data_IF_846413541597
#
_entry.id   IF_846413541597
#
_cell.length_a   1.000
_cell.length_b   1.000
_cell.length_c   1.000
_cell.angle_alpha   90.00
_cell.angle_beta   90.00
_cell.angle_gamma   90.00
#
_symmetry.space_group_name_H-M   'P 1'
#
loop_
_entity.id
_entity.type
_entity.pdbx_description
1 polymer ?
#
# COMPACT_ATOMS: atom_id res chain seq x y z
N UNK A 1 -5.75 11.37 -0.43
CA UNK A 1 -6.40 12.23 -1.38
C UNK A 1 -5.23 13.10 -2.20
N UNK A 2 -4.35 14.20 -1.93
CA UNK A 2 -3.61 14.65 -1.98
C UNK A 2 -2.18 14.23 -2.62
N UNK A 3 -1.69 13.27 -1.92
CA UNK A 3 -0.75 12.34 -2.29
C UNK A 3 -0.89 11.47 -3.60
N UNK A 4 -2.04 10.89 -3.52
CA UNK A 4 -2.67 10.37 -4.52
C UNK A 4 -3.30 10.74 -5.84
N UNK A 5 -3.76 12.01 -5.59
CA UNK A 5 -4.29 12.84 -7.10
C UNK A 5 -2.51 13.06 -8.05
N UNK A 6 -1.21 13.30 -6.82
CA UNK A 6 0.08 13.82 -7.35
C UNK A 6 0.53 12.13 -8.11
N UNK A 7 0.35 10.62 -7.33
CA UNK A 7 0.88 10.01 -7.95
C UNK A 7 0.15 9.57 -9.09
N UNK A 8 -1.87 9.81 -9.24
CA UNK A 8 -1.90 9.54 -10.54
C UNK A 8 -1.57 10.38 -11.55
N UNK A 9 -1.59 11.85 -11.19
CA UNK A 9 -0.77 12.63 -11.96
C UNK A 9 0.77 12.51 -12.83
N UNK A 10 1.34 11.98 -11.76
CA UNK A 10 2.99 11.55 -12.24
C UNK A 10 2.89 10.40 -12.90
N UNK A 11 1.71 8.94 -12.78
CA UNK A 11 1.82 8.07 -13.13
C UNK A 11 1.27 8.32 -15.22
N UNK A 12 0.47 9.14 -14.61
CA UNK A 12 -0.12 9.69 -16.32
C UNK A 12 0.91 10.44 -17.06
N UNK A 13 2.09 11.55 -16.30
CA UNK A 13 3.23 12.12 -17.11
C UNK A 13 3.72 11.16 -17.15
N UNK A 14 4.19 10.30 -16.75
CA UNK A 14 5.31 9.17 -17.33
C UNK A 14 4.76 8.16 -18.42
N UNK A 15 3.56 7.63 -18.26
CA UNK A 15 2.71 7.33 -19.36
C UNK A 15 3.14 8.35 -20.53
N UNK A 16 2.44 9.58 -20.32
CA UNK A 16 2.12 10.32 -21.67
C UNK A 16 3.96 10.34 -22.45
N UNK A 17 4.41 10.88 -21.47
CA UNK A 17 6.43 10.84 -21.65
C UNK A 17 6.70 9.42 -22.52
N UNK A 18 6.47 8.43 -21.92
CA UNK A 18 7.01 6.76 -22.48
C UNK A 18 6.27 7.10 -23.98
N UNK A 19 4.64 7.27 -24.42
CA UNK A 19 4.40 6.61 -25.36
C UNK A 19 4.33 8.23 -26.16
N UNK A 20 4.91 9.44 -25.86
CA UNK A 20 5.12 10.45 -26.75
C UNK A 20 7.05 9.76 -27.44
N UNK A 21 7.57 9.11 -26.75
CA UNK A 21 8.88 8.92 -26.99
C UNK A 21 9.17 8.16 -28.48
N UNK A 22 8.23 7.17 -27.91
CA UNK A 22 8.09 5.91 -28.90
C UNK A 22 7.26 6.14 -29.74
N UNK A 23 6.70 7.57 -29.97
CA UNK A 23 5.67 7.77 -31.55
C UNK A 23 7.02 8.81 -32.40
N UNK A 24 8.01 9.48 -31.63
CA UNK A 24 8.77 10.45 -31.98
C UNK A 24 9.80 9.19 -32.45
N UNK A 25 9.46 8.39 -32.09
CA UNK A 25 10.70 7.15 -32.71
C UNK A 25 10.29 6.48 -33.85
N UNK A 26 8.99 6.60 -33.97
CA UNK A 26 8.46 6.34 -35.55
C UNK A 26 8.35 7.26 -36.12
N UNK A 27 8.53 8.68 -35.98
CA UNK A 27 8.41 9.91 -36.89
C UNK A 27 9.96 9.82 -37.53
N UNK A 28 11.11 9.92 -36.75
CA UNK A 28 12.46 9.50 -37.13
C UNK A 28 12.89 8.45 -37.79
N UNK A 29 11.68 7.22 -38.06
CA UNK A 29 12.04 6.03 -38.83
C UNK A 29 10.75 6.62 -40.42
N UNK A 30 10.57 7.55 -40.37
CA UNK A 30 9.75 7.81 -41.10
C UNK A 30 8.47 7.42 -41.52
N UNK A 31 7.91 6.44 -40.63
CA UNK A 31 6.95 5.00 -40.48
C UNK A 31 5.78 6.51 -40.83
N UNK A 32 5.89 7.64 -39.41
CA UNK A 32 4.66 8.04 -39.06
C UNK A 32 5.08 9.69 -40.08
N UNK A 33 4.27 10.57 -40.40
CA UNK A 33 4.26 11.78 -40.58
C UNK A 33 3.78 12.14 -38.97
N UNK A 34 4.41 14.06 -38.82
CA UNK A 34 4.80 14.14 -37.83
C UNK A 34 3.27 14.97 -37.17
N UNK A 35 2.33 15.36 -38.41
CA UNK A 35 0.90 16.14 -38.41
C UNK A 35 0.37 14.39 -37.87
N UNK A 36 0.48 13.31 -38.41
CA UNK A 36 0.20 12.14 -37.29
C UNK A 36 0.31 11.73 -36.36
N UNK A 37 1.67 12.19 -35.93
CA UNK A 37 2.22 11.63 -34.45
C UNK A 37 1.08 13.03 -33.44
N UNK A 38 1.09 14.38 -34.05
CA UNK A 38 0.23 15.05 -33.07
C UNK A 38 -1.24 14.53 -32.19
N UNK A 39 -1.42 14.24 -34.07
CA UNK A 39 -2.98 13.88 -34.09
C UNK A 39 -3.34 12.41 -33.01
N UNK A 40 -2.47 11.32 -33.56
CA UNK A 40 -2.22 10.12 -32.07
C UNK A 40 -1.98 10.39 -31.14
N UNK A 41 -1.62 11.91 -30.14
CA UNK A 41 -1.39 11.93 -29.05
C UNK A 41 -2.20 13.14 -28.66
N UNK A 42 -2.94 13.84 -29.25
CA UNK A 42 -4.31 14.44 -29.04
C UNK A 42 -5.53 13.06 -28.60
N UNK A 43 -5.68 12.35 -29.49
CA UNK A 43 -6.44 11.07 -29.39
C UNK A 43 -6.25 10.10 -28.42
N UNK A 44 -4.90 10.11 -28.23
CA UNK A 44 -4.34 9.57 -26.74
C UNK A 44 -4.90 10.31 -25.23
N UNK A 45 -4.24 11.16 -25.58
CA UNK A 45 -4.87 12.35 -24.67
C UNK A 45 -5.88 12.43 -23.67
N UNK A 46 -6.74 12.53 -24.37
CA UNK A 46 -8.36 12.70 -24.54
C UNK A 46 -8.81 11.27 -23.79
N UNK A 47 -8.60 10.13 -24.76
CA UNK A 47 -8.98 8.88 -23.95
C UNK A 47 -8.54 8.39 -22.66
N UNK A 48 -7.17 8.98 -22.44
CA UNK A 48 -6.39 8.34 -21.03
C UNK A 48 -7.26 9.07 -19.82
N UNK A 49 -7.52 10.44 -20.02
CA UNK A 49 -7.69 11.66 -19.47
C UNK A 49 -9.11 11.20 -18.99
N UNK A 50 -9.98 11.00 -20.04
CA UNK A 50 -11.65 10.80 -19.29
C UNK A 50 -11.71 9.65 -18.67
N UNK A 51 -10.98 8.29 -19.28
CA UNK A 51 -10.92 7.07 -18.80
C UNK A 51 -10.46 7.61 -17.31
N UNK A 52 -9.30 8.12 -16.94
CA UNK A 52 -8.83 8.10 -15.35
C UNK A 52 -9.70 9.53 -14.52
N UNK A 53 -10.25 10.11 -15.37
CA UNK A 53 -11.63 11.18 -14.74
C UNK A 53 -13.24 10.29 -14.35
N UNK A 54 -13.27 9.52 -15.16
CA UNK A 54 -14.19 8.55 -14.75
C UNK A 54 -13.85 7.30 -13.63
N UNK A 55 -13.09 6.98 -13.55
CA UNK A 55 -12.36 6.34 -12.68
C UNK A 55 -11.88 6.63 -11.06
N UNK A 56 -11.42 8.32 -10.98
CA UNK A 56 -11.28 9.00 -10.50
C UNK A 56 -12.05 9.01 -8.84
N UNK A 57 -13.52 9.53 -9.34
CA UNK A 57 -14.74 9.25 -8.02
C UNK A 57 -14.70 7.74 -7.31
N UNK A 58 -14.70 6.79 -8.33
CA UNK A 58 -14.67 5.36 -7.31
C UNK A 58 -13.41 5.56 -6.82
N UNK A 59 -12.03 5.63 -7.02
CA UNK A 59 -11.19 5.62 -6.01
C UNK A 59 -11.08 6.60 -5.10
N UNK A 60 -11.38 7.47 -5.19
CA UNK A 60 -12.23 8.35 -4.43
C UNK A 60 -12.80 7.65 -3.19
N UNK A 61 -13.44 7.45 -3.57
CA UNK A 61 -14.86 6.47 -2.55
C UNK A 61 -13.80 5.99 -2.10
N UNK A 62 -13.39 4.62 -2.80
CA UNK A 62 -12.42 3.48 -1.87
C UNK A 62 -11.76 3.99 -0.72
N UNK A 63 -10.99 4.76 -1.02
CA UNK A 63 -9.68 5.55 -0.33
C UNK A 63 -10.38 6.14 1.06
N UNK A 64 -11.64 6.71 0.45
CA UNK A 64 -12.73 7.42 1.66
C UNK A 64 -13.11 6.44 2.70
N UNK A 65 -13.85 5.13 1.98
CA UNK A 65 -14.33 4.07 2.85
C UNK A 65 -13.26 3.29 3.61
N UNK A 66 -11.95 3.08 3.06
CA UNK A 66 -10.42 2.57 3.48
C UNK A 66 -10.30 3.64 4.54
N UNK A 67 -10.24 4.63 4.92
CA UNK A 67 -9.95 5.76 5.83
C UNK A 67 -10.21 5.27 6.87
N UNK A 68 -11.56 5.47 6.96
CA UNK A 68 -12.71 5.46 7.91
C UNK A 68 -12.37 4.07 8.45
N UNK A 69 -12.87 2.75 7.60
CA UNK A 69 -12.63 1.46 8.47
C UNK A 69 -10.95 1.36 9.52
N UNK A 70 -10.36 2.32 9.09
CA UNK A 70 -8.62 2.27 9.30
C UNK A 70 -9.11 2.76 10.94
N UNK A 71 -9.30 4.20 11.04
CA UNK A 71 -10.08 4.89 12.04
C UNK A 71 -10.56 3.92 13.33
N UNK A 72 -11.62 3.50 12.64
CA UNK A 72 -12.71 2.57 13.34
C UNK A 72 -11.99 1.17 13.90
N UNK A 73 -11.47 0.58 13.24
CA UNK A 73 -10.36 -0.28 13.94
C UNK A 73 -9.25 0.35 14.72
N UNK A 74 -8.49 1.36 14.56
CA UNK A 74 -7.71 1.95 15.47
C UNK A 74 -8.80 2.20 16.55
N UNK A 75 -9.75 2.76 16.62
CA UNK A 75 -10.55 3.05 18.00
C UNK A 75 -10.95 1.64 18.33
N UNK A 76 -10.96 0.79 17.94
CA UNK A 76 -11.15 -0.97 18.35
C UNK A 76 -9.85 -1.00 18.96
N UNK A 77 -8.91 -1.21 18.50
CA UNK A 77 -7.57 -1.94 19.05
C UNK A 77 -7.39 -0.70 20.51
N UNK A 78 -7.37 0.29 20.74
CA UNK A 78 -7.60 1.06 21.65
C UNK A 78 -8.06 0.90 22.68
N UNK A 79 -9.44 0.49 22.30
CA UNK A 79 -10.66 -0.05 23.81
C UNK A 79 -10.36 -1.13 23.82
N UNK A 80 -9.32 -2.35 23.20
CA UNK A 80 -9.35 -3.26 23.56
C UNK A 80 -8.17 -3.81 23.90
N UNK A 81 -6.96 -2.42 24.22
CA UNK A 81 -6.05 -2.25 24.48
C UNK A 81 -5.91 -1.62 25.90
N UNK A 82 -6.92 -0.73 26.66
CA UNK A 82 -7.63 -0.53 27.40
C UNK A 82 -7.83 -1.51 28.00
N UNK A 83 -8.51 -2.60 27.61
CA UNK A 83 -8.75 -3.70 28.57
C UNK A 83 -7.94 -4.72 29.07
N UNK A 84 -7.24 -4.87 28.32
CA UNK A 84 -5.90 -5.95 28.55
C UNK A 84 -4.77 -5.34 29.18
N UNK A 85 -4.15 -3.94 28.71
CA UNK A 85 -2.92 -3.53 29.27
C UNK A 85 -2.83 -2.08 30.20
N UNK A 86 -2.23 -1.74 30.90
CA UNK A 86 -2.20 -0.66 32.04
C UNK A 86 -2.12 0.39 31.47
N UNK A 87 -2.23 1.81 31.79
CA UNK A 87 -2.45 2.78 31.91
C UNK A 87 -1.42 3.51 31.15
N UNK A 88 -0.02 3.03 31.45
CA UNK A 88 0.94 3.33 31.13
C UNK A 88 1.44 2.52 29.64
N UNK A 89 0.97 1.47 29.27
CA UNK A 89 1.19 0.77 28.44
C UNK A 89 0.45 1.49 27.30
N UNK A 90 -0.92 2.28 27.70
CA UNK A 90 -1.98 2.71 26.80
C UNK A 90 -1.49 4.47 26.48
N UNK A 91 -1.00 4.83 27.31
CA UNK A 91 -0.79 6.09 26.62
C UNK A 91 0.52 6.10 25.89
N UNK A 92 1.50 5.01 26.22
CA UNK A 92 2.85 4.49 25.11
C UNK A 92 2.13 4.94 23.35
N UNK A 93 0.70 3.68 23.64
CA UNK A 93 0.71 3.44 22.60
C UNK A 93 -0.46 4.22 22.02
N UNK A 94 -1.02 5.39 22.51
CA UNK A 94 -1.87 6.42 22.08
C UNK A 94 -1.01 7.61 22.02
N UNK A 95 -0.04 7.96 22.37
CA UNK A 95 1.29 9.32 22.63
C UNK A 95 1.16 10.02 21.00
N UNK A 96 0.63 11.14 21.70
CA UNK A 96 1.28 12.44 20.36
C UNK A 96 2.49 12.37 19.70
N UNK A 97 2.99 11.61 18.66
CA UNK A 97 4.22 11.69 18.71
C UNK A 97 4.49 13.47 18.17
N UNK A 98 3.83 14.18 17.64
CA UNK A 98 4.29 15.53 17.76
C UNK A 98 4.06 16.30 18.63
N UNK A 99 3.58 16.44 19.65
CA UNK A 99 3.70 16.89 20.81
C UNK A 99 5.04 16.22 21.86
N UNK A 100 5.28 15.43 21.79
CA UNK A 100 6.59 14.25 22.27
C UNK A 100 7.92 14.60 21.40
N UNK A 101 7.63 15.02 20.25
CA UNK A 101 8.39 15.71 19.44
C UNK A 101 9.11 16.81 19.82
N UNK A 102 8.25 17.60 20.72
CA UNK A 102 8.26 19.02 20.58
C UNK A 102 8.97 18.91 22.19
N UNK A 103 8.41 18.24 22.95
CA UNK A 103 8.89 17.58 24.53
C UNK A 103 10.60 17.40 24.82
N UNK A 104 10.89 16.30 24.30
CA UNK A 104 11.78 15.65 24.26
C UNK A 104 12.99 15.99 24.02
N UNK A 105 13.38 17.08 23.04
CA UNK A 105 14.43 18.26 22.70
C UNK A 105 14.65 19.18 23.28
N UNK A 106 13.14 19.31 24.34
CA UNK A 106 13.75 20.41 25.94
C UNK A 106 13.94 19.87 26.36
N UNK A 107 14.16 19.03 26.88
CA UNK A 107 14.67 18.37 28.28
C UNK A 107 15.71 17.59 28.10
N UNK A 108 16.62 17.53 27.27
CA UNK A 108 18.03 17.01 27.56
C UNK A 108 18.27 17.71 25.51
N UNK A 109 20.11 18.08 25.92
CA UNK A 109 20.54 18.74 24.74
C UNK A 109 21.62 17.54 24.30
N UNK A 110 20.98 16.07 24.97
CA UNK A 110 21.93 14.99 24.08
C UNK A 110 21.02 14.31 22.73
N UNK A 111 21.98 14.41 21.94
CA UNK A 111 20.95 14.60 20.45
C UNK A 111 20.88 12.99 20.25
N UNK A 112 21.74 11.90 20.85
CA UNK A 112 21.51 10.59 21.00
C UNK A 112 20.76 9.91 21.84
N UNK A 113 20.17 10.58 22.93
CA UNK A 113 18.90 10.39 23.83
C UNK A 113 17.71 10.92 22.94
N UNK A 114 17.46 11.96 22.61
CA UNK A 114 16.72 12.56 21.70
C UNK A 114 16.14 11.11 20.76
N UNK A 115 17.21 11.08 20.04
CA UNK A 115 16.79 10.03 19.15
C UNK A 115 15.94 8.91 19.43
N UNK A 116 16.61 8.22 20.35
CA UNK A 116 16.65 6.75 21.34
C UNK A 116 14.90 7.33 21.14
N UNK A 117 14.86 8.43 22.48
CA UNK A 117 13.41 8.45 22.86
C UNK A 117 12.35 8.43 21.97
N UNK A 118 13.00 9.33 21.25
CA UNK A 118 11.50 9.71 20.08
C UNK A 118 11.52 8.23 19.26
N UNK A 119 12.00 7.81 18.68
CA UNK A 119 12.38 6.82 18.30
C UNK A 119 11.65 5.41 18.79
N UNK A 120 11.06 5.20 20.21
CA UNK A 120 10.89 4.26 21.06
C UNK A 120 9.52 4.53 21.40
N UNK A 121 8.89 6.51 21.36
CA UNK A 121 7.58 6.65 21.05
C UNK A 121 6.90 7.14 19.84
N UNK A 122 7.90 7.32 18.64
CA UNK A 122 7.17 6.49 17.44
C UNK A 122 6.89 5.51 16.99
N UNK A 123 7.70 4.31 17.52
CA UNK A 123 7.45 2.92 17.42
C UNK A 123 6.15 3.05 18.12
N UNK A 124 5.94 2.79 19.43
CA UNK A 124 4.80 2.79 20.20
C UNK A 124 3.50 3.35 19.55
N UNK A 125 3.46 4.52 19.71
CA UNK A 125 2.49 5.26 19.11
C UNK A 125 2.02 4.75 17.74
N UNK A 126 2.73 4.12 16.77
CA UNK A 126 2.11 3.98 15.43
C UNK A 126 1.91 2.23 15.50
N UNK A 127 2.11 1.48 16.36
CA UNK A 127 1.55 0.11 16.15
C UNK A 127 0.18 -0.06 16.33
N UNK A 128 -0.34 0.73 16.56
CA UNK A 128 -1.79 0.34 16.17
C UNK A 128 -2.30 0.87 14.67
N UNK A 129 -1.64 2.00 14.89
CA UNK A 129 -2.23 2.85 13.20
C UNK A 129 -1.72 1.00 12.12
N UNK A 130 -0.60 0.72 12.20
CA UNK A 130 -0.05 -0.28 11.82
C UNK A 130 -0.29 -1.87 11.81
N UNK A 131 -0.89 -1.98 13.14
CA UNK A 131 -1.90 -3.44 13.07
C UNK A 131 -3.43 -3.05 12.63
N UNK A 132 -3.88 -1.87 12.72
CA UNK A 132 -5.40 -1.22 11.97
C UNK A 132 -5.19 -1.94 10.35
N UNK A 133 -4.44 -0.76 9.54
CA UNK A 133 -3.83 -0.63 8.52
C UNK A 133 -3.55 -2.43 7.79
N UNK A 134 -2.90 -3.46 8.62
CA UNK A 134 -2.31 -4.17 8.26
C UNK A 134 -4.01 -5.40 8.09
N UNK A 135 -4.49 -5.33 9.21
CA UNK A 135 -6.15 -5.79 9.05
C UNK A 135 -6.91 -5.67 7.96
N UNK A 136 -6.81 -4.56 7.32
CA UNK A 136 -7.85 -4.12 6.09
C UNK A 136 -7.01 -4.65 5.26
N UNK A 137 -5.76 -4.73 4.79
CA UNK A 137 -5.05 -5.15 3.83
C UNK A 137 -5.75 -6.95 4.27
N UNK A 138 -5.08 -7.71 5.10
CA UNK A 138 -5.91 -9.26 5.13
C UNK A 138 -6.93 -9.24 5.19
N UNK A 139 -8.17 -8.46 5.25
CA UNK A 139 -9.30 -8.91 4.94
C UNK A 139 -9.34 -8.36 3.57
N UNK A 140 -9.29 -7.99 3.18
CA UNK A 140 -9.08 -7.14 1.29
C UNK A 140 -8.59 -8.59 0.77
N UNK A 141 -7.20 -8.95 0.93
CA UNK A 141 -7.08 -10.29 0.39
C UNK A 141 -7.34 -11.25 0.31
N UNK A 142 -8.38 -11.77 1.78
CA UNK A 142 -9.07 -12.81 2.08
C UNK A 142 -10.26 -12.77 0.59
N UNK A 143 -10.84 -11.39 0.89
CA UNK A 143 -11.86 -11.13 0.41
C UNK A 143 -11.65 -11.53 -1.54
N UNK A 144 -10.59 -11.06 -1.90
CA UNK A 144 -10.40 -11.05 -3.25
C UNK A 144 -10.29 -12.78 -3.74
N UNK A 145 -9.28 -13.20 -2.34
CA UNK A 145 -9.00 -14.78 -3.00
C UNK A 145 -10.12 -15.48 -2.94
N UNK A 146 -11.45 -15.08 -1.70
CA UNK A 146 -12.91 -16.00 -1.74
C UNK A 146 -13.11 -15.49 -3.13
N UNK A 147 -13.14 -14.24 -3.89
CA UNK A 147 -14.25 -14.26 -4.43
C UNK A 147 -13.74 -14.76 -5.82
N UNK A 148 -12.52 -14.89 -5.97
CA UNK A 148 -11.77 -15.74 -6.78
C UNK A 148 -12.01 -17.10 -6.96
N UNK A 149 -11.94 -17.79 -5.74
CA UNK A 149 -12.39 -18.90 -5.46
C UNK A 149 -13.59 -18.92 -5.97
N UNK A 150 -14.51 -18.15 -5.65
CA UNK A 150 -16.28 -18.64 -5.98
C UNK A 150 -16.42 -18.09 -7.62
N UNK A 151 -15.61 -17.69 -8.27
CA UNK A 151 -16.18 -17.29 -9.56
C UNK A 151 -15.48 -18.38 -10.39
N UNK A 152 -14.15 -19.14 -9.72
CA UNK A 152 -13.81 -20.79 -10.52
C UNK A 152 -14.72 -22.03 -9.95
N UNK A 153 -15.49 -21.75 -8.99
CA UNK A 153 -16.61 -22.21 -8.82
C UNK A 153 -17.10 -22.59 -9.06
N UNK A 154 -18.09 -21.26 -9.59
CA UNK A 154 -18.91 -21.31 -10.76
C UNK A 154 -18.68 -22.08 -12.52
N UNK A 155 -17.54 -21.52 -12.89
CA UNK A 155 -16.76 -21.78 -14.17
C UNK A 155 -16.92 -23.75 -14.20
N UNK A 156 -17.15 -23.95 -13.03
CA UNK A 156 -16.22 -25.27 -12.93
C UNK A 156 -17.99 -26.02 -13.15
N UNK A 157 -18.63 -25.53 -12.38
CA UNK A 157 -19.99 -25.95 -12.28
C UNK A 157 -20.74 -26.25 -13.91
N UNK A 158 -20.55 -24.82 -14.08
CA UNK A 158 -20.83 -24.68 -15.75
C UNK A 158 -20.34 -25.69 -16.69
N UNK A 159 -19.11 -25.75 -16.69
CA UNK A 159 -18.03 -26.71 -17.49
C UNK A 159 -18.58 -28.33 -17.25
N UNK A 160 -19.25 -28.85 -16.12
CA UNK A 160 -19.69 -30.47 -15.23
C UNK A 160 -20.52 -31.03 -16.50
N UNK A 161 -21.60 -29.95 -17.29
CA UNK A 161 -22.48 -31.01 -17.71
C UNK A 161 -22.35 -31.71 -18.94
N UNK A 162 -21.03 -31.89 -19.39
CA UNK A 162 -20.65 -32.31 -20.64
C UNK A 162 -19.72 -33.74 -20.52
N UNK A 163 -19.19 -34.15 -19.09
CA UNK A 163 -17.81 -35.14 -19.60
C UNK A 163 -18.06 -36.28 -18.26
N UNK A 164 -17.69 -37.47 -18.50
CA UNK A 164 -17.46 -38.97 -17.82
C UNK A 164 -17.22 -39.05 -16.77
N UNK A 165 -17.37 -39.91 -16.48
CA UNK A 165 -16.67 -40.21 -14.85
C UNK A 165 -15.41 -40.05 -14.54
N UNK A 166 -14.33 -40.82 -15.12
CA UNK A 166 -13.37 -40.76 -15.64
C UNK A 166 -12.30 -40.05 -15.47
N UNK A 167 -12.33 -38.59 -16.15
CA UNK A 167 -11.34 -37.52 -16.21
C UNK A 167 -11.84 -36.53 -14.57
N UNK A 168 -12.59 -37.39 -13.73
CA UNK A 168 -13.30 -36.70 -12.21
C UNK A 168 -12.05 -37.25 -11.19
N UNK A 169 -11.20 -37.68 -11.61
CA UNK A 169 -10.54 -38.18 -10.49
C UNK A 169 -8.65 -37.36 -10.43
N UNK A 170 -8.98 -37.23 -11.78
CA UNK A 170 -7.30 -36.03 -12.72
C UNK A 170 -7.86 -35.14 -12.28
N UNK A 171 -9.06 -34.20 -12.22
CA UNK A 171 -9.25 -33.03 -11.79
C UNK A 171 -9.32 -32.65 -10.52
N UNK A 172 -9.36 -33.83 -9.90
CA UNK A 172 -9.13 -33.60 -7.96
C UNK A 172 -8.35 -33.59 -7.66
N UNK A 173 -6.91 -34.10 -8.21
CA UNK A 173 -5.85 -34.13 -7.49
C UNK A 173 -5.38 -32.81 -8.12
N UNK A 174 -5.61 -31.95 -9.18
CA UNK A 174 -5.13 -30.87 -9.66
C UNK A 174 -5.74 -29.68 -9.01
N UNK A 175 -7.00 -30.39 -8.89
CA UNK A 175 -7.93 -29.27 -8.22
C UNK A 175 -7.12 -28.90 -6.30
N UNK A 176 -6.83 -29.84 -5.84
CA UNK A 176 -5.84 -30.06 -4.84
C UNK A 176 -4.61 -29.29 -4.82
N UNK A 177 -3.90 -29.62 -5.85
CA UNK A 177 -2.36 -29.35 -6.16
C UNK A 177 -2.16 -27.67 -6.03
N UNK A 178 -3.42 -27.63 -7.17
CA UNK A 178 -3.57 -25.48 -7.27
C UNK A 178 -4.42 -24.86 -6.13
N UNK A 179 -4.88 -25.65 -5.50
CA UNK A 179 -5.72 -25.36 -4.26
C UNK A 179 -4.54 -25.40 -3.06
N UNK A 180 -3.54 -26.18 -2.99
CA UNK A 180 -2.29 -25.82 -2.16
C UNK A 180 -1.39 -24.41 -2.79
N UNK A 181 -1.51 -24.76 -4.05
CA UNK A 181 -0.44 -23.67 -4.63
C UNK A 181 -1.51 -22.05 -4.39
N UNK A 182 -2.30 -21.62 -4.57
CA UNK A 182 -3.17 -20.75 -4.04
C UNK A 182 -3.06 -20.58 -2.67
N UNK A 183 -3.27 -21.58 -1.73
CA UNK A 183 -3.12 -21.09 -0.19
C UNK A 183 -1.80 -20.60 0.08
N UNK A 184 -0.50 -21.20 -0.94
CA UNK A 184 1.08 -20.94 -0.77
C UNK A 184 0.93 -19.23 -1.25
N UNK A 185 0.62 -19.17 -1.94
CA UNK A 185 0.17 -18.04 -2.64
C UNK A 185 -0.40 -16.66 -1.83
N UNK A 186 -1.47 -16.85 -1.06
CA UNK A 186 -2.01 -16.42 0.04
C UNK A 186 -0.79 -16.15 1.64
N UNK A 187 -0.25 -17.33 1.60
CA UNK A 187 0.54 -16.99 2.60
C UNK A 187 1.86 -16.26 2.43
N UNK A 188 2.09 -16.71 0.89
CA UNK A 188 3.38 -15.83 0.78
C UNK A 188 2.76 -14.36 1.00
N UNK A 189 1.97 -13.79 -0.03
CA UNK A 189 1.52 -12.49 0.10
C UNK A 189 1.10 -11.80 1.33
N UNK A 190 0.64 -12.75 2.43
CA UNK A 190 0.35 -12.51 3.47
C UNK A 190 1.62 -12.02 4.29
N UNK A 191 2.65 -13.14 4.47
CA UNK A 191 3.97 -12.55 4.82
C UNK A 191 5.13 -11.86 4.11
N UNK A 192 4.48 -11.12 3.39
CA UNK A 192 5.16 -10.21 2.03
C UNK A 192 4.43 -8.94 3.00
N UNK A 193 2.99 -8.80 3.56
CA UNK A 193 2.31 -7.82 3.52
C UNK A 193 3.14 -7.13 4.86
N UNK A 194 3.24 -8.32 5.80
CA UNK A 194 3.79 -8.48 7.23
C UNK A 194 5.22 -7.37 7.15
N UNK A 195 5.86 -8.07 6.81
CA UNK A 195 6.93 -7.88 6.59
C UNK A 195 7.48 -6.47 5.69
N UNK A 196 6.74 -6.12 4.97
CA UNK A 196 6.68 -4.37 4.39
C UNK A 196 6.00 -3.55 5.36
N UNK A 197 5.07 -3.91 6.38
CA UNK A 197 4.97 -2.87 7.39
C UNK A 197 5.49 -3.04 8.81
N UNK A 198 6.09 -4.04 8.86
CA UNK A 198 6.81 -3.59 9.78
C UNK A 198 8.24 -2.97 9.50
N UNK A 199 8.84 -3.17 8.39
CA UNK A 199 10.33 -2.08 7.99
C UNK A 199 9.72 -1.07 7.89
N UNK A 200 8.46 -0.78 7.41
CA UNK A 200 7.73 0.41 7.18
C UNK A 200 7.90 1.29 8.40
N UNK A 201 6.91 0.63 9.58
CA UNK A 201 7.17 0.85 10.97
C UNK A 201 8.36 1.53 11.26
N UNK A 202 9.49 0.63 11.51
CA UNK A 202 10.82 0.84 11.73
C UNK A 202 11.52 1.97 11.27
N UNK A 203 11.74 2.19 9.92
CA UNK A 203 11.79 3.06 8.77
C UNK A 203 11.04 4.54 9.00
N UNK A 204 9.79 4.73 9.22
CA UNK A 204 9.01 6.10 9.90
C UNK A 204 9.32 6.35 11.08
N UNK A 205 9.41 5.29 12.66
CA UNK A 205 9.86 5.55 13.69
C UNK A 205 11.64 6.10 13.65
N UNK A 206 12.35 5.63 12.59
CA UNK A 206 13.77 6.50 12.82
C UNK A 206 13.57 7.56 12.02
N UNK A 207 12.62 7.36 10.94
CA UNK A 207 12.94 8.78 10.10
C UNK A 207 12.39 10.05 10.99
N UNK A 208 11.26 9.63 11.75
CA UNK A 208 11.06 10.52 12.86
C UNK A 208 11.46 11.34 14.07
N UNK A 209 12.64 10.31 14.26
CA UNK A 209 13.24 10.19 14.99
C UNK A 209 14.53 11.45 14.41
N UNK A 210 15.04 10.78 13.36
CA UNK A 210 15.84 11.90 12.61
C UNK A 210 15.17 13.31 12.34
N UNK A 211 14.24 13.57 11.85
CA UNK A 211 13.23 14.66 11.81
C UNK A 211 12.75 15.27 12.70
N UNK A 212 12.97 14.78 13.99
CA UNK A 212 13.08 15.98 15.13
C UNK A 212 14.59 16.48 15.51
N UNK A 213 15.37 15.94 15.47
CA UNK A 213 16.49 17.05 15.23
C UNK A 213 16.93 17.97 14.58
N UNK A 214 16.51 17.63 13.37
CA UNK A 214 16.21 18.75 12.62
C UNK A 214 15.12 19.79 12.70
N UNK A 215 13.99 19.49 12.68
CA UNK A 215 13.18 20.09 13.33
C UNK A 215 12.26 19.71 13.97
N UNK A 216 12.07 19.80 15.77
CA UNK A 216 11.14 19.27 16.37
C UNK A 216 9.38 19.30 16.20
N UNK A 217 9.00 18.81 16.77
CA UNK A 217 7.22 18.33 16.11
C UNK A 217 7.27 18.35 14.28
N UNK A 218 6.80 19.15 13.40
CA UNK A 218 6.49 18.80 12.65
C UNK A 218 7.67 18.48 11.14
N UNK A 219 9.07 18.11 12.04
CA UNK A 219 10.14 17.55 11.20
C UNK A 219 9.84 15.80 11.88
N UNK A 220 9.40 15.73 12.71
CA UNK A 220 9.12 14.29 13.20
C UNK A 220 7.87 13.89 12.09
N UNK A 221 6.63 14.64 11.92
CA UNK A 221 5.77 14.33 10.99
C UNK A 221 6.30 13.79 9.58
N UNK A 222 7.18 14.53 9.10
CA UNK A 222 7.67 14.49 7.64
C UNK A 222 9.10 13.40 7.52
N UNK A 223 9.13 13.80 8.96
CA UNK A 223 10.52 12.12 8.85
C UNK A 223 10.23 10.87 8.98
N UNK A 224 8.39 10.68 9.96
CA UNK A 224 7.53 9.39 9.68
C UNK A 224 7.41 9.29 8.32
N UNK A 225 6.13 10.07 7.66
CA UNK A 225 5.99 9.34 6.22
C UNK A 225 7.07 9.39 5.23
N UNK A 226 7.95 10.46 4.96
CA UNK A 226 9.18 9.93 4.35
C UNK A 226 10.01 8.28 4.84
N UNK A 227 10.10 8.14 5.79
CA UNK A 227 10.46 6.49 6.24
C UNK A 227 9.70 5.67 5.72
N UNK A 228 8.35 6.00 6.01
CA UNK A 228 7.49 5.23 5.39
C UNK A 228 7.23 4.54 3.68
N UNK A 229 7.49 5.90 3.34
CA UNK A 229 7.39 6.04 2.10
C UNK A 229 8.35 5.49 1.36
N UNK A 230 9.99 5.39 1.74
CA UNK A 230 10.78 4.78 1.17
C UNK A 230 11.17 3.67 1.33
N UNK A 231 10.43 3.12 2.34
CA UNK A 231 10.55 1.44 2.26
C UNK A 231 9.54 0.52 1.33
N UNK A 232 8.04 1.24 1.51
CA UNK A 232 7.20 1.18 0.27
C UNK A 232 7.42 1.02 -1.17
N UNK A 233 8.49 1.72 -1.49
CA UNK A 233 9.11 2.35 -2.88
C UNK A 233 10.27 1.81 -3.01
N UNK A 234 11.32 1.41 -2.15
CA UNK A 234 12.32 0.18 -1.81
C UNK A 234 12.25 -1.38 -2.22
N UNK A 235 11.00 -1.47 -1.32
CA UNK A 235 10.51 -2.53 -1.12
C UNK A 235 9.65 -3.43 -2.50
N UNK A 236 9.01 -2.34 -3.18
CA UNK A 236 8.30 -2.71 -4.26
C UNK A 236 9.27 -2.74 -5.60
N UNK A 237 10.41 -2.12 -5.76
CA UNK A 237 11.49 -1.93 -6.40
C UNK A 237 12.27 -2.99 -6.22
N UNK A 238 12.60 -4.07 -4.87
CA UNK A 238 12.97 -4.71 -4.88
C UNK A 238 12.01 -6.13 -5.20
N UNK A 239 11.23 -5.96 -5.42
CA UNK A 239 10.19 -7.34 -5.47
C UNK A 239 10.27 -7.35 -7.19
N UNK A 240 9.44 -6.72 -7.76
CA UNK A 240 9.78 -6.27 -9.09
C UNK A 240 10.56 -6.68 -10.04
N UNK A 241 11.98 -5.89 -9.30
CA UNK A 241 13.57 -6.72 -9.51
C UNK A 241 13.73 -8.29 -9.71
N UNK A 242 12.67 -9.03 -8.77
CA UNK A 242 12.83 -10.50 -8.65
C UNK A 242 11.52 -11.36 -9.67
N UNK A 243 11.20 -10.87 -10.50
CA UNK A 243 10.17 -11.61 -11.51
C UNK A 243 11.25 -11.40 -13.14
#
# INVERSE_FOLDING_TARGET
IAVQGSNMLSSYLLEQIEQEQAREELVKKGELTEAECDRLNEEWEEREWKKQMDELPKKIYHYFVKYHVIILLMRLYEEIASRRYDDVTLDRLTMDYFKAGLRVPTQTNDRGLVIREVYDICFWSNIIAYLADYSVHQVLLGYTYWVYYQKRRQRLKDGRSETPAVESATTAEEEEQEGGAMVLSFCIKSSRIIVSRALGLLAAAYGGALGTLYWPGWGTIIGLQMGDGMVYTAFDTFLDGSS
#
